data_IF_413279229881
#
_entry.id   IF_413279229881
#
_cell.length_a   1.000
_cell.length_b   1.000
_cell.length_c   1.000
_cell.angle_alpha   90.00
_cell.angle_beta   90.00
_cell.angle_gamma   90.00
#
_symmetry.space_group_name_H-M   'P 1'
#
loop_
_entity.id
_entity.type
_entity.pdbx_description
1 polymer ?
#
# COMPACT_ATOMS: atom_id res chain seq x y z
N UNK A 1 0.01 16.39 -9.74
CA UNK A 1 0.83 16.59 -8.60
C UNK A 1 1.36 17.78 -8.81
N UNK A 2 1.88 18.28 -7.25
CA UNK A 2 2.78 19.05 -7.03
C UNK A 2 3.99 18.99 -7.03
N UNK A 3 5.00 19.45 -7.90
CA UNK A 3 6.62 19.34 -7.71
C UNK A 3 7.49 19.86 -6.63
N UNK A 4 8.18 19.61 -6.27
CA UNK A 4 8.99 20.57 -5.05
C UNK A 4 10.44 20.06 -5.51
N UNK A 5 11.87 21.00 -5.19
CA UNK A 5 12.68 20.78 -5.27
C UNK A 5 13.44 20.19 -3.84
N UNK A 6 14.81 20.27 -3.41
CA UNK A 6 15.12 19.32 -2.70
C UNK A 6 15.31 20.41 -1.02
N UNK A 7 15.25 21.50 -1.29
CA UNK A 7 14.92 21.83 -0.02
C UNK A 7 13.33 22.06 0.29
N UNK A 8 12.45 22.24 -0.53
CA UNK A 8 11.18 22.23 -0.05
C UNK A 8 10.64 20.76 0.32
N UNK A 9 11.13 19.55 0.38
CA UNK A 9 10.72 17.93 0.91
C UNK A 9 11.70 18.17 1.86
N UNK A 10 12.61 18.91 2.03
CA UNK A 10 13.64 18.91 3.50
C UNK A 10 12.31 19.45 4.73
N UNK A 11 12.11 20.65 4.03
CA UNK A 11 11.66 21.64 4.80
C UNK A 11 9.94 20.75 5.20
N UNK A 12 9.41 19.88 3.73
CA UNK A 12 8.11 19.33 4.55
C UNK A 12 8.60 18.56 5.67
N UNK A 13 9.34 17.63 5.68
CA UNK A 13 9.53 16.42 6.36
C UNK A 13 10.22 16.92 7.74
N UNK A 14 10.78 17.78 8.19
CA UNK A 14 10.42 18.76 9.19
C UNK A 14 9.48 18.93 9.70
N UNK A 15 8.91 19.34 8.80
CA UNK A 15 7.53 19.50 9.33
C UNK A 15 6.06 18.26 10.00
N UNK A 16 6.81 17.32 9.28
CA UNK A 16 6.51 15.82 9.05
C UNK A 16 7.04 14.93 10.08
N UNK A 17 7.93 15.41 10.69
CA UNK A 17 8.44 14.73 12.05
C UNK A 17 8.56 15.53 13.29
N UNK A 18 7.97 16.75 12.84
CA UNK A 18 7.04 17.33 14.25
C UNK A 18 5.73 17.20 14.43
N UNK A 19 5.28 16.51 13.40
CA UNK A 19 3.58 16.06 13.85
C UNK A 19 2.64 16.68 13.16
N UNK A 20 3.24 17.18 12.10
CA UNK A 20 2.21 18.61 11.31
C UNK A 20 2.09 17.77 9.50
N UNK A 21 2.11 16.01 9.68
CA UNK A 21 2.22 15.88 8.09
C UNK A 21 0.38 15.50 7.40
N UNK A 22 -0.51 16.51 9.00
CA UNK A 22 -2.05 16.44 8.14
C UNK A 22 -2.12 17.86 7.61
N UNK A 23 -1.38 18.63 7.38
CA UNK A 23 -1.26 20.30 7.37
C UNK A 23 -1.41 19.72 5.52
N UNK A 24 -1.40 20.30 4.64
CA UNK A 24 -1.23 20.97 2.96
C UNK A 24 0.38 21.08 3.16
N UNK A 25 0.81 20.65 1.86
CA UNK A 25 1.93 20.79 1.20
C UNK A 25 3.01 22.56 1.57
N UNK A 26 2.18 23.07 1.45
CA UNK A 26 2.39 25.00 1.38
C UNK A 26 2.37 24.96 3.04
N UNK A 27 1.72 24.40 3.52
CA UNK A 27 1.11 25.09 5.37
C UNK A 27 2.48 24.42 6.18
N UNK A 28 2.84 23.31 5.83
CA UNK A 28 4.05 22.35 6.44
C UNK A 28 5.39 23.12 5.54
N UNK A 29 5.05 23.84 4.39
CA UNK A 29 6.70 24.18 4.27
C UNK A 29 6.97 26.03 5.15
N UNK A 30 5.45 26.73 4.98
CA UNK A 30 5.50 27.64 5.62
C UNK A 30 6.00 27.98 7.29
N UNK A 31 5.34 26.80 8.03
CA UNK A 31 5.52 26.60 9.36
C UNK A 31 7.24 26.31 9.68
N UNK A 32 7.30 25.49 8.59
CA UNK A 32 9.42 25.23 9.03
C UNK A 32 10.12 26.68 8.44
N UNK A 33 9.24 27.55 7.59
CA UNK A 33 10.53 28.66 7.23
C UNK A 33 10.06 29.59 8.42
N UNK A 34 8.82 29.15 8.81
CA UNK A 34 8.60 30.71 10.26
C UNK A 34 9.17 30.12 11.31
N UNK A 35 9.42 29.13 11.44
CA UNK A 35 10.49 28.38 12.71
C UNK A 35 11.51 28.25 12.57
N UNK A 36 12.38 28.88 11.43
CA UNK A 36 13.76 28.38 10.99
C UNK A 36 15.06 29.16 12.03
N UNK A 37 14.34 29.89 12.61
CA UNK A 37 15.92 30.15 13.63
C UNK A 37 15.94 30.01 14.96
N UNK A 38 14.96 28.76 15.56
CA UNK A 38 14.39 27.92 16.65
C UNK A 38 14.06 26.40 16.58
N UNK A 39 14.41 25.73 15.28
CA UNK A 39 13.47 24.20 15.22
C UNK A 39 14.18 23.59 16.20
N UNK A 40 15.86 24.08 16.33
CA UNK A 40 16.12 22.94 17.28
C UNK A 40 15.63 23.18 18.59
N UNK A 41 14.77 24.19 19.12
CA UNK A 41 14.30 24.08 20.43
C UNK A 41 12.87 23.51 20.33
N UNK A 42 12.70 23.34 19.58
CA UNK A 42 10.78 22.17 19.49
C UNK A 42 11.48 21.19 19.39
N UNK A 43 12.31 20.44 19.35
CA UNK A 43 12.99 18.82 19.19
C UNK A 43 11.55 18.10 20.35
N UNK A 44 11.51 18.79 21.32
CA UNK A 44 11.67 17.86 22.83
C UNK A 44 9.80 18.07 22.26
N UNK A 45 9.48 18.52 21.52
CA UNK A 45 7.73 18.92 21.22
C UNK A 45 7.25 18.19 20.11
N UNK A 46 8.60 17.60 19.12
CA UNK A 46 8.01 16.74 18.19
C UNK A 46 7.40 15.22 18.78
N UNK A 47 6.43 14.82 17.99
CA UNK A 47 6.17 13.35 17.68
C UNK A 47 7.09 12.58 17.80
N UNK A 48 8.55 12.83 17.02
CA UNK A 48 9.24 12.29 16.73
C UNK A 48 10.64 12.66 16.76
N UNK A 49 10.94 13.13 18.19
CA UNK A 49 12.21 13.87 18.94
C UNK A 49 13.43 13.33 17.92
N UNK A 50 14.05 12.43 17.87
CA UNK A 50 15.07 11.55 17.46
C UNK A 50 14.99 12.24 15.46
N UNK A 51 13.81 11.87 15.04
CA UNK A 51 14.11 12.08 13.47
C UNK A 51 14.08 13.14 13.15
N UNK A 52 13.16 13.94 14.32
CA UNK A 52 13.21 15.69 14.15
C UNK A 52 14.53 16.44 13.95
N UNK A 53 15.23 15.76 14.75
CA UNK A 53 16.52 16.37 15.30
C UNK A 53 17.45 15.78 13.89
N UNK A 54 17.48 14.72 13.61
CA UNK A 54 18.17 14.57 11.99
C UNK A 54 17.68 14.89 10.55
N UNK A 55 16.64 15.37 11.08
CA UNK A 55 15.26 16.17 9.60
C UNK A 55 16.20 18.10 9.91
N UNK A 56 15.86 18.59 11.03
CA UNK A 56 16.45 19.68 11.24
C UNK A 56 18.25 19.78 10.80
N UNK A 57 19.00 18.76 11.42
CA UNK A 57 20.42 18.78 11.15
C UNK A 57 20.39 18.57 9.17
N UNK A 58 19.65 17.38 8.49
CA UNK A 58 19.45 17.40 7.05
C UNK A 58 19.51 19.25 6.37
N UNK A 59 18.57 19.89 6.78
CA UNK A 59 18.17 21.12 6.36
C UNK A 59 19.06 22.41 6.60
N UNK A 60 19.94 22.40 7.81
CA UNK A 60 20.81 22.83 8.44
C UNK A 60 22.05 22.73 7.12
N UNK A 61 22.28 21.27 6.95
CA UNK A 61 23.64 20.77 6.29
C UNK A 61 23.29 21.17 5.00
N UNK A 62 22.05 21.55 4.34
CA UNK A 62 21.90 21.88 3.04
C UNK A 62 21.69 23.12 3.23
N UNK A 63 21.62 24.01 3.58
CA UNK A 63 21.60 25.29 3.59
C UNK A 63 23.37 26.00 3.76
N UNK A 64 24.15 25.28 4.73
CA UNK A 64 25.69 25.37 4.59
C UNK A 64 26.29 24.80 3.44
N UNK A 65 25.70 24.02 2.17
CA UNK A 65 25.83 23.26 1.42
C UNK A 65 26.55 21.96 1.54
N UNK A 66 26.85 21.39 2.71
CA UNK A 66 27.05 20.15 2.89
C UNK A 66 26.18 18.54 2.59
N UNK A 67 27.42 18.16 1.82
CA UNK A 67 26.33 17.12 1.19
C UNK A 67 25.74 16.22 2.27
N UNK A 68 24.63 16.00 1.94
CA UNK A 68 23.98 14.73 3.16
C UNK A 68 23.21 13.46 2.24
N UNK A 69 23.50 12.10 3.47
CA UNK A 69 22.59 11.06 2.71
C UNK A 69 21.32 10.95 3.46
N UNK A 70 20.75 11.89 3.83
CA UNK A 70 19.46 11.91 4.27
C UNK A 70 18.27 11.69 3.58
N UNK A 71 17.54 10.80 4.57
CA UNK A 71 16.27 10.53 2.99
C UNK A 71 15.58 11.22 3.82
N UNK A 72 14.30 11.75 2.99
CA UNK A 72 12.97 11.95 3.40
C UNK A 72 12.07 10.96 3.25
N UNK A 73 11.10 11.23 4.34
CA UNK A 73 10.04 10.12 4.45
C UNK A 73 8.64 10.42 3.40
N UNK A 74 8.44 10.02 2.80
CA UNK A 74 6.98 9.54 2.19
C UNK A 74 5.84 8.17 2.42
N UNK A 75 5.14 9.10 3.39
CA UNK A 75 4.24 7.62 3.65
C UNK A 75 2.90 8.15 3.02
N UNK A 76 2.48 6.67 2.91
CA UNK A 76 1.02 6.42 2.21
C UNK A 76 -0.10 6.93 3.35
N UNK A 77 -1.46 7.68 3.02
CA UNK A 77 -1.96 8.12 4.14
C UNK A 77 -3.24 6.88 4.54
N UNK A 78 -3.29 5.75 3.97
CA UNK A 78 -4.07 4.91 4.21
C UNK A 78 -3.81 3.42 3.20
N UNK A 79 -2.87 3.44 3.34
CA UNK A 79 -1.99 2.12 2.47
C UNK A 79 -3.29 0.78 1.76
N UNK A 80 -4.08 -0.14 2.80
CA UNK A 80 -4.93 -0.78 3.23
C UNK A 80 -6.31 -0.16 2.33
N UNK A 81 -6.58 1.09 2.75
CA UNK A 81 -8.06 1.97 1.90
C UNK A 81 -7.65 1.89 0.73
N UNK A 82 -6.60 2.30 0.43
CA UNK A 82 -6.02 2.90 -0.93
C UNK A 82 -6.65 1.98 -1.77
N UNK A 83 -5.64 0.63 -1.45
CA UNK A 83 -5.77 -0.08 -2.57
C UNK A 83 -6.68 -1.15 -2.69
N UNK A 84 -7.81 -0.98 -1.64
CA UNK A 84 -9.10 -1.80 -1.62
C UNK A 84 -10.06 -0.94 -2.05
N UNK A 85 -9.95 0.40 -2.53
CA UNK A 85 -10.82 1.81 -2.83
C UNK A 85 -10.44 1.26 -4.35
N UNK A 86 -9.14 1.13 -5.05
CA UNK A 86 -8.76 0.99 -6.39
C UNK A 86 -9.06 -0.29 -6.83
N UNK A 87 -8.74 -1.44 -6.34
CA UNK A 87 -9.14 -2.45 -6.91
C UNK A 87 -11.01 -2.94 -6.90
N UNK A 88 -11.31 -2.68 -6.15
CA UNK A 88 -13.26 -2.62 -5.98
C UNK A 88 -13.65 -1.52 -7.08
N UNK A 89 -13.28 -0.42 -7.13
CA UNK A 89 -13.66 1.38 -8.04
C UNK A 89 -14.84 1.64 -6.60
N UNK A 90 -14.09 1.71 -5.60
CA UNK A 90 -14.74 2.38 -4.62
C UNK A 90 -14.24 3.47 -4.74
N UNK A 91 -14.62 4.84 -5.62
CA UNK A 91 -14.37 6.55 -5.53
C UNK A 91 -14.89 7.24 -4.24
N UNK A 92 -15.93 6.95 -3.38
CA UNK A 92 -15.32 7.21 -2.26
C UNK A 92 -14.93 7.12 -1.15
N UNK A 93 -14.53 5.55 -1.25
CA UNK A 93 -13.19 5.29 -0.54
C UNK A 93 -11.97 6.20 -1.01
N UNK A 94 -11.71 5.95 -1.93
CA UNK A 94 -10.49 6.83 -2.80
C UNK A 94 -10.73 8.07 -3.11
N UNK A 95 -11.67 9.20 -2.62
CA UNK A 95 -11.33 10.12 -2.36
C UNK A 95 -11.40 10.23 -0.52
N UNK A 96 -11.68 9.72 0.34
CA UNK A 96 -11.24 9.70 1.12
C UNK A 96 -9.63 9.84 1.41
N UNK A 97 -9.12 8.53 1.01
CA UNK A 97 -7.85 8.15 0.84
C UNK A 97 -6.89 8.99 0.25
N UNK A 98 -7.42 10.13 -0.38
CA UNK A 98 -5.92 10.92 -1.35
C UNK A 98 -5.70 10.28 -2.46
N UNK A 99 -6.37 9.03 -2.89
CA UNK A 99 -6.37 8.51 -3.90
C UNK A 99 -6.64 9.38 -4.90
N UNK A 100 -8.01 10.15 -4.80
CA UNK A 100 -8.34 11.15 -5.93
C UNK A 100 -8.08 12.59 -5.64
N UNK A 101 -7.90 13.54 -6.19
CA UNK A 101 -7.21 15.11 -5.66
C UNK A 101 -8.50 15.74 -5.56
N UNK A 102 -9.23 15.69 -3.70
CA UNK A 102 -10.19 16.69 -3.29
C UNK A 102 -9.88 18.11 -3.38
N UNK A 103 -8.60 18.45 -4.26
CA UNK A 103 -8.33 19.79 -3.40
C UNK A 103 -7.62 19.84 -2.25
N UNK A 104 -7.94 19.36 -1.13
CA UNK A 104 -7.01 19.36 0.28
C UNK A 104 -6.46 17.67 0.20
N UNK A 105 -5.73 17.79 1.69
CA UNK A 105 -5.54 16.59 2.20
C UNK A 105 -6.82 16.06 2.71
N UNK A 106 -7.01 15.20 2.57
CA UNK A 106 -8.16 14.24 3.46
C UNK A 106 -7.66 13.40 4.89
N UNK A 107 -8.16 13.47 5.90
CA UNK A 107 -8.41 12.52 6.95
C UNK A 107 -9.05 11.84 7.52
N UNK A 108 -8.92 10.32 6.42
CA UNK A 108 -10.14 9.72 6.18
C UNK A 108 -10.84 8.89 7.68
N UNK A 109 -9.24 9.01 8.89
CA UNK A 109 -10.03 8.32 9.94
C UNK A 109 -10.50 9.45 11.07
N UNK A 110 -10.52 10.87 10.62
CA UNK A 110 -11.24 11.98 11.38
C UNK A 110 -12.67 12.18 11.05
N UNK A 111 -12.67 11.83 9.59
CA UNK A 111 -14.32 12.19 8.80
C UNK A 111 -14.55 10.82 9.54
N UNK A 112 -14.20 9.57 9.41
CA UNK A 112 -15.03 8.48 9.45
C UNK A 112 -15.58 8.62 10.71
N UNK A 113 -14.44 9.23 12.05
CA UNK A 113 -14.64 9.55 13.37
C UNK A 113 -15.98 10.17 13.36
N UNK A 114 -15.71 11.50 12.93
CA UNK A 114 -17.63 12.48 13.18
C UNK A 114 -18.49 12.03 12.42
N UNK A 115 -18.24 10.89 11.35
CA UNK A 115 -19.70 10.43 10.46
C UNK A 115 -20.26 9.20 11.95
N UNK A 116 -19.21 8.36 12.76
CA UNK A 116 -19.81 7.40 13.55
C UNK A 116 -20.45 8.60 14.87
N UNK A 117 -19.83 9.80 15.11
CA UNK A 117 -20.20 10.64 16.37
C UNK A 117 -21.72 11.21 16.12
N UNK A 118 -21.78 11.45 15.05
CA UNK A 118 -22.79 11.97 13.96
C UNK A 118 -24.22 10.98 14.34
N UNK A 119 -23.76 9.76 13.86
CA UNK A 119 -24.77 8.75 13.70
C UNK A 119 -25.17 8.19 15.35
N UNK A 120 -24.29 8.13 15.97
CA UNK A 120 -24.41 7.52 17.22
C UNK A 120 -24.90 8.49 18.62
N UNK A 121 -24.98 9.96 18.10
CA UNK A 121 -25.99 11.06 19.05
C UNK A 121 -25.26 11.21 19.91
N UNK A 122 -23.64 11.85 19.74
CA UNK A 122 -22.55 12.47 20.82
C UNK A 122 -22.42 11.82 21.88
N UNK A 123 -22.76 10.69 22.39
CA UNK A 123 -22.76 10.59 23.47
C UNK A 123 -21.84 9.98 23.51
N UNK A 124 -20.98 9.13 22.74
CA UNK A 124 -19.59 8.56 22.74
C UNK A 124 -18.63 9.33 23.21
N UNK A 125 -17.80 8.38 23.80
CA UNK A 125 -15.95 9.04 24.25
C UNK A 125 -15.33 8.15 23.66
N UNK A 126 -15.85 8.07 22.40
CA UNK A 126 -14.38 6.98 21.47
C UNK A 126 -13.65 8.75 20.56
N UNK A 127 -12.44 7.85 20.67
CA UNK A 127 -11.32 9.10 20.58
C UNK A 127 -10.80 8.39 18.62
N UNK A 128 -10.65 9.56 17.70
CA UNK A 128 -9.98 9.53 16.73
C UNK A 128 -8.87 8.36 16.69
N UNK A 129 -7.85 8.02 17.38
CA UNK A 129 -7.48 6.70 17.40
C UNK A 129 -7.51 5.48 17.85
N UNK A 130 -8.98 5.38 18.51
CA UNK A 130 -9.27 4.32 18.72
C UNK A 130 -10.33 3.60 17.55
N UNK A 131 -10.81 4.74 17.02
CA UNK A 131 -11.51 4.46 15.68
C UNK A 131 -10.71 4.21 14.18
N UNK A 132 -9.18 5.04 14.34
CA UNK A 132 -8.40 4.45 13.60
C UNK A 132 -7.83 2.96 13.25
N UNK A 133 -7.85 2.58 14.97
CA UNK A 133 -7.39 1.27 15.22
C UNK A 133 -8.24 -0.07 14.81
N UNK A 134 -9.85 0.59 14.69
CA UNK A 134 -10.92 0.34 15.18
C UNK A 134 -10.92 -0.51 13.23
N UNK A 135 -10.89 0.68 12.22
CA UNK A 135 -10.91 0.94 11.14
C UNK A 135 -9.75 0.08 10.55
N UNK A 136 -8.60 -0.06 10.98
CA UNK A 136 -7.08 -1.16 10.29
C UNK A 136 -7.41 -2.03 10.82
N UNK A 137 -7.76 -2.10 11.79
CA UNK A 137 -7.97 -3.89 12.43
C UNK A 137 -9.39 -4.56 11.25
N UNK A 138 -10.38 -3.79 11.47
CA UNK A 138 -11.87 -4.33 10.46
C UNK A 138 -11.19 -4.38 8.71
N UNK A 139 -10.53 -3.77 8.07
CA UNK A 139 -9.94 -4.19 7.25
C UNK A 139 -9.14 -5.55 6.87
N UNK A 140 -8.67 -6.06 7.81
CA UNK A 140 -7.78 -6.62 7.73
C UNK A 140 -8.65 -7.73 8.52
N UNK A 141 -10.48 -7.57 8.15
CA UNK A 141 -11.20 -8.83 9.08
C UNK A 141 -11.29 -9.17 10.16
N UNK A 142 -10.66 -8.67 11.13
CA UNK A 142 -10.67 -8.90 12.74
C UNK A 142 -12.21 -8.00 12.98
N UNK A 143 -12.73 -8.41 13.28
CA UNK A 143 -14.46 -8.35 14.23
C UNK A 143 -14.24 -7.75 16.13
N UNK A 144 -13.35 -8.66 17.00
CA UNK A 144 -12.83 -8.46 17.79
C UNK A 144 -12.66 -6.91 18.76
N UNK A 145 -12.13 -6.28 17.74
CA UNK A 145 -11.34 -5.14 18.48
C UNK A 145 -12.63 -4.19 18.09
N UNK A 146 -13.35 -3.85 17.09
CA UNK A 146 -14.08 -3.18 17.17
C UNK A 146 -15.57 -3.46 17.91
N UNK A 147 -15.99 -4.90 18.18
CA UNK A 147 -16.60 -5.19 18.90
C UNK A 147 -16.57 -4.51 20.39
N UNK A 148 -15.00 -4.90 20.57
CA UNK A 148 -14.79 -4.46 22.12
C UNK A 148 -14.93 -2.88 22.26
N UNK A 149 -14.69 -1.77 21.04
CA UNK A 149 -14.75 -0.70 21.56
C UNK A 149 -16.11 -0.21 21.42
N UNK A 150 -16.98 -0.75 20.38
CA UNK A 150 -18.29 0.18 20.06
C UNK A 150 -19.14 -0.66 20.97
N UNK A 151 -19.23 -2.23 21.44
CA UNK A 151 -20.09 -2.86 21.75
C UNK A 151 -21.51 -2.80 21.60
N UNK A 152 -22.58 -1.94 22.01
CA UNK A 152 -23.88 -1.36 21.37
C UNK A 152 -24.32 -0.73 19.91
N UNK A 153 -22.83 -0.01 20.14
CA UNK A 153 -23.07 1.06 18.69
C UNK A 153 -22.00 0.13 17.35
N UNK A 154 -21.24 -0.96 17.50
CA UNK A 154 -21.28 -2.10 16.30
C UNK A 154 -22.14 -1.81 15.11
N UNK A 155 -23.16 -1.57 15.43
CA UNK A 155 -24.06 -1.51 14.22
C UNK A 155 -24.01 -0.28 13.18
N UNK A 156 -24.02 0.80 14.44
CA UNK A 156 -23.70 2.46 13.69
C UNK A 156 -22.41 2.05 12.97
N UNK A 157 -20.96 1.80 13.30
CA UNK A 157 -19.82 1.48 12.52
C UNK A 157 -19.83 1.09 11.14
N UNK A 158 -20.18 -0.28 11.37
CA UNK A 158 -20.25 -0.96 10.48
C UNK A 158 -20.95 -0.28 9.43
N UNK A 159 -22.26 0.31 9.77
CA UNK A 159 -22.77 1.40 8.79
C UNK A 159 -22.45 2.33 8.12
N UNK A 160 -21.66 3.00 9.09
CA UNK A 160 -20.99 4.80 8.47
C UNK A 160 -19.40 3.68 7.53
N UNK A 161 -19.05 2.58 7.69
CA UNK A 161 -17.87 1.89 6.65
C UNK A 161 -18.94 1.67 5.17
N UNK A 162 -19.61 1.28 6.19
CA UNK A 162 -20.50 0.82 4.39
C UNK A 162 -20.99 2.11 3.67
N UNK A 163 -21.37 3.04 4.34
CA UNK A 163 -21.37 4.50 3.63
C UNK A 163 -20.21 4.95 3.02
N UNK A 164 -19.06 5.23 4.14
CA UNK A 164 -17.81 5.88 3.50
C UNK A 164 -16.87 4.97 2.47
N UNK A 165 -16.74 3.66 2.73
CA UNK A 165 -16.15 2.77 1.79
C UNK A 165 -16.99 1.54 1.23
N UNK A 166 -18.39 1.97 0.27
CA UNK A 166 -19.14 0.91 -0.29
C UNK A 166 -18.95 -0.41 -1.06
N UNK A 167 -17.76 -0.35 -2.12
CA UNK A 167 -17.40 -1.73 -2.45
C UNK A 167 -16.27 -2.16 -2.03
N UNK A 168 -15.10 -1.32 -0.84
CA UNK A 168 -13.97 -1.54 -0.11
C UNK A 168 -14.73 -2.76 0.75
N UNK A 169 -15.81 -2.09 1.40
CA UNK A 169 -16.14 -2.48 2.54
C UNK A 169 -17.01 -4.20 2.70
N UNK A 170 -17.96 -4.04 1.39
CA UNK A 170 -18.54 -4.58 0.71
C UNK A 170 -17.58 -6.34 0.23
N UNK A 171 -16.40 -6.11 -0.36
CA UNK A 171 -15.19 -6.84 -0.08
C UNK A 171 -14.78 -7.21 0.75
N UNK A 172 -14.50 -6.95 1.70
CA UNK A 172 -13.81 -7.19 3.06
C UNK A 172 -14.72 -8.45 3.89
N UNK A 173 -16.12 -8.07 3.62
CA UNK A 173 -17.25 -8.80 4.10
C UNK A 173 -17.36 -10.04 3.24
N UNK A 174 -17.12 -9.82 1.91
CA UNK A 174 -16.98 -10.96 1.15
C UNK A 174 -15.56 -11.76 1.27
N UNK A 175 -14.68 -11.53 1.61
CA UNK A 175 -13.26 -11.96 1.78
C UNK A 175 -13.28 -13.09 3.37
N UNK A 176 -14.23 -12.23 4.22
CA UNK A 176 -14.80 -12.99 5.66
C UNK A 176 -15.66 -14.26 5.57
N UNK A 177 -16.50 -14.17 4.76
CA UNK A 177 -17.93 -14.37 4.47
C UNK A 177 -17.79 -15.28 3.45
N UNK A 178 -18.04 -15.41 2.30
CA UNK A 178 -18.77 -16.45 1.30
C UNK A 178 -17.17 -17.14 0.40
N UNK A 179 -16.03 -16.34 0.52
CA UNK A 179 -14.91 -16.59 -0.02
C UNK A 179 -13.66 -17.46 1.02
N UNK A 180 -14.15 -17.98 2.19
CA UNK A 180 -13.60 -18.93 3.12
C UNK A 180 -14.27 -20.00 2.62
N UNK A 181 -13.31 -21.13 2.66
CA UNK A 181 -13.58 -22.50 2.26
C UNK A 181 -13.07 -23.10 3.42
N UNK A 182 -14.75 -23.89 4.13
CA UNK A 182 -14.48 -24.59 5.21
C UNK A 182 -14.11 -25.81 5.38
N UNK A 183 -13.60 -26.27 4.06
CA UNK A 183 -12.76 -27.63 3.93
C UNK A 183 -11.51 -27.25 3.11
N UNK A 184 -11.11 -26.10 3.36
CA UNK A 184 -9.58 -26.05 3.16
C UNK A 184 -8.24 -25.60 4.07
N UNK A 185 -7.55 -26.72 3.97
CA UNK A 185 -6.64 -26.52 5.08
C UNK A 185 -5.44 -25.62 4.64
N UNK A 186 -5.52 -24.92 3.71
CA UNK A 186 -4.55 -23.99 3.15
C UNK A 186 -5.28 -22.98 1.95
N UNK A 187 -4.12 -21.85 1.91
CA UNK A 187 -4.49 -21.08 0.62
C UNK A 187 -3.71 -20.47 -0.01
N UNK A 188 -3.45 -20.38 -1.34
CA UNK A 188 -2.47 -19.97 -2.38
C UNK A 188 -2.69 -19.11 -3.37
N UNK A 189 -2.23 -18.43 -3.73
CA UNK A 189 -2.51 -17.24 -4.89
C UNK A 189 -0.66 -16.76 -5.32
N UNK A 190 -0.86 -16.14 -6.56
CA UNK A 190 -0.06 -15.59 -7.74
C UNK A 190 -0.22 -14.17 -7.22
N UNK A 191 1.45 -13.45 -7.41
CA UNK A 191 0.63 -11.82 -7.62
C UNK A 191 1.54 -11.42 -8.80
N UNK A 192 1.18 -10.26 -9.59
CA UNK A 192 1.54 -10.35 -10.37
C UNK A 192 3.58 -10.13 -11.21
N UNK A 193 3.74 -10.05 -10.08
CA UNK A 193 4.88 -9.95 -10.26
C UNK A 193 5.55 -11.86 -9.71
N UNK A 194 4.95 -12.39 -9.96
CA UNK A 194 5.31 -14.06 -9.66
C UNK A 194 5.24 -14.21 -8.47
N UNK A 195 5.35 -13.00 -6.99
CA UNK A 195 5.48 -13.57 -5.91
C UNK A 195 4.22 -14.90 -5.66
N UNK A 196 4.70 -15.80 -4.98
CA UNK A 196 3.47 -16.87 -4.46
C UNK A 196 2.91 -15.89 -2.94
N UNK A 197 1.82 -16.39 -2.57
CA UNK A 197 1.49 -15.87 -1.24
C UNK A 197 0.55 -17.08 -1.00
N UNK A 198 0.61 -17.24 0.66
CA UNK A 198 -0.29 -17.93 1.29
C UNK A 198 -0.51 -18.21 2.46
N UNK A 199 -1.20 -19.07 2.95
CA UNK A 199 -1.30 -18.97 4.31
C UNK A 199 -1.70 -20.73 4.92
N UNK A 200 -1.58 -21.40 5.91
CA UNK A 200 -2.48 -22.26 6.03
C UNK A 200 -3.42 -22.35 7.55
N UNK A 201 -4.17 -22.61 7.16
CA UNK A 201 -5.53 -23.04 7.68
C UNK A 201 -5.03 -23.28 9.50
N UNK A 202 -4.74 -23.13 10.53
CA UNK A 202 -4.45 -23.98 11.88
C UNK A 202 -5.56 -23.63 13.04
N UNK A 203 -5.93 -24.64 12.89
CA UNK A 203 -6.82 -24.76 14.86
C UNK A 203 -6.10 -25.10 15.87
N UNK A 204 -6.44 -24.64 17.32
CA UNK A 204 -5.68 -25.16 18.52
C UNK A 204 -6.66 -26.34 19.01
N UNK A 205 -5.65 -27.29 18.75
CA UNK A 205 -5.96 -28.72 19.04
C UNK A 205 -5.60 -28.87 20.50
N UNK A 206 -6.39 -29.52 21.27
CA UNK A 206 -5.94 -30.22 23.08
C UNK A 206 -5.11 -31.12 22.45
N UNK A 207 -4.00 -31.43 23.27
CA UNK A 207 -3.70 -32.89 23.16
C UNK A 207 -3.49 -33.33 24.94
N UNK A 208 -3.51 -34.12 24.83
CA UNK A 208 -3.28 -34.73 26.73
C UNK A 208 -2.26 -35.84 26.47
N UNK A 209 -1.80 -35.53 27.70
CA UNK A 209 -0.69 -36.85 28.14
C UNK A 209 -0.59 -37.06 29.70
N UNK A 210 -0.43 -38.51 30.11
CA UNK A 210 -0.50 -38.77 31.66
C UNK A 210 1.10 -38.72 32.01
N UNK A 211 1.50 -38.38 33.03
CA UNK A 211 2.73 -38.33 33.63
C UNK A 211 2.48 -38.54 35.14
N UNK A 212 2.91 -39.74 35.66
CA UNK A 212 2.95 -40.09 36.86
C UNK A 212 1.02 -39.97 37.60
N UNK A 213 0.32 -40.47 37.13
CA UNK A 213 -1.15 -40.42 37.18
C UNK A 213 -2.11 -39.00 37.00
N UNK A 214 -1.11 -37.77 36.91
CA UNK A 214 -1.40 -37.19 36.75
C UNK A 214 -2.18 -36.49 35.03
N UNK A 215 -3.05 -36.44 34.55
CA UNK A 215 -2.80 -35.78 32.99
C UNK A 215 -3.22 -34.66 32.65
N UNK A 216 -2.09 -33.57 32.13
CA UNK A 216 -1.77 -32.57 31.44
C UNK A 216 -2.36 -32.24 30.17
N UNK A 217 -2.99 -31.33 29.88
CA UNK A 217 -3.66 -30.67 28.62
C UNK A 217 -2.89 -29.63 28.53
N UNK A 218 -2.73 -29.94 27.08
CA UNK A 218 -2.15 -28.32 26.29
C UNK A 218 -2.33 -28.17 25.00
N UNK A 219 -2.57 -27.27 24.16
CA UNK A 219 -2.50 -26.80 23.01
C UNK A 219 -1.24 -26.70 21.92
N UNK A 220 -1.87 -27.23 20.91
CA UNK A 220 -1.19 -26.68 19.55
C UNK A 220 -1.61 -26.27 18.73
N UNK A 221 -1.47 -25.42 17.98
CA UNK A 221 -1.52 -25.20 16.56
C UNK A 221 -1.59 -26.43 15.52
N UNK A 222 -2.52 -26.86 15.12
CA UNK A 222 -2.34 -27.74 14.23
C UNK A 222 -2.63 -27.45 12.35
N UNK A 223 -2.34 -27.64 11.33
CA UNK A 223 -2.92 -27.62 10.30
C UNK A 223 -4.09 -28.55 10.26
N UNK A 224 -5.18 -27.76 9.60
CA UNK A 224 -6.16 -28.46 9.74
C UNK A 224 -7.61 -27.62 9.27
N UNK A 225 -8.16 -27.99 8.25
CA UNK A 225 -9.67 -27.09 7.94
C UNK A 225 -10.19 -26.08 9.22
N UNK A 226 -11.04 -25.10 9.33
CA UNK A 226 -12.07 -24.40 9.81
C UNK A 226 -13.30 -23.91 9.44
N UNK A 227 -14.41 -24.19 10.50
CA UNK A 227 -15.70 -23.85 9.55
C UNK A 227 -15.86 -22.09 9.32
N UNK A 228 -15.22 -21.66 9.73
CA UNK A 228 -14.96 -19.97 9.80
C UNK A 228 -13.27 -19.46 9.50
N UNK A 229 -12.96 -18.75 9.32
CA UNK A 229 -12.03 -17.65 9.38
C UNK A 229 -11.64 -16.50 9.05
N UNK A 230 -10.57 -15.62 9.13
CA UNK A 230 -10.50 -14.74 8.81
C UNK A 230 -9.31 -14.21 8.46
N UNK A 231 -8.18 -15.34 8.05
CA UNK A 231 -6.93 -14.91 7.60
C UNK A 231 -6.64 -14.23 6.24
N UNK A 232 -7.70 -14.72 5.64
CA UNK A 232 -7.78 -14.73 4.11
C UNK A 232 -8.03 -12.93 3.78
N UNK A 233 -8.73 -12.37 4.04
CA UNK A 233 -8.40 -11.12 3.76
C UNK A 233 -7.45 -10.14 4.34
N UNK A 234 -6.89 -10.31 5.68
CA UNK A 234 -5.47 -9.99 6.21
C UNK A 234 -4.49 -10.33 4.75
N UNK A 235 -4.10 -11.48 4.90
CA UNK A 235 -3.51 -12.06 3.94
C UNK A 235 -3.27 -11.40 2.69
N UNK A 236 -4.45 -11.71 2.06
CA UNK A 236 -4.85 -10.82 0.44
C UNK A 236 -3.72 -9.16 0.58
N UNK A 237 -4.99 -8.45 1.79
CA UNK A 237 -4.40 -7.23 1.70
C UNK A 237 -2.82 -6.73 1.84
N UNK A 238 -2.52 -7.74 2.66
CA UNK A 238 -1.08 -7.72 3.08
C UNK A 238 -0.11 -7.97 1.93
N UNK A 239 -0.89 -8.92 1.12
CA UNK A 239 -0.01 -9.65 -0.04
C UNK A 239 0.38 -8.50 -1.52
N UNK A 240 -0.94 -8.08 -1.64
CA UNK A 240 -0.89 -6.84 -2.44
C UNK A 240 0.06 -5.49 -1.82
N UNK A 241 -0.54 -5.64 -0.52
CA UNK A 241 0.99 -3.95 0.38
C UNK A 241 2.20 -4.30 -0.13
N UNK A 242 2.42 -5.74 0.08
CA UNK A 242 3.80 -6.58 -0.48
C UNK A 242 4.16 -6.31 -1.53
N UNK A 243 3.07 -6.45 -2.65
CA UNK A 243 3.65 -6.75 -4.12
C UNK A 243 3.93 -4.69 -4.47
N UNK A 244 2.95 -3.86 -4.06
CA UNK A 244 3.21 -2.51 -4.07
C UNK A 244 5.01 -1.99 -3.67
N UNK A 245 5.39 -2.26 -2.81
CA UNK A 245 6.58 -2.11 -1.87
C UNK A 245 7.28 -2.79 -3.31
N UNK A 246 7.72 -4.18 -3.42
CA UNK A 246 8.35 -4.75 -4.97
C UNK A 246 8.31 -4.08 -5.95
N UNK A 247 7.34 -3.59 -6.10
CA UNK A 247 6.99 -2.88 -7.81
C UNK A 247 7.67 -1.51 -7.28
N UNK A 248 7.47 -0.58 -6.38
CA UNK A 248 8.56 0.91 -6.22
C UNK A 248 9.78 0.71 -5.94
N UNK A 249 10.59 -0.61 -5.27
CA UNK A 249 11.58 -0.88 -5.40
C UNK A 249 12.20 -1.29 -7.20
N UNK A 250 11.47 -1.99 -7.93
CA UNK A 250 11.82 -2.25 -9.22
C UNK A 250 11.58 -1.14 -10.19
N UNK A 251 10.70 0.10 -9.96
CA UNK A 251 10.71 0.70 -10.61
C UNK A 251 12.02 1.81 -10.77
N UNK A 252 12.46 1.96 -9.04
CA UNK A 252 12.95 3.48 -8.91
C UNK A 252 14.36 2.79 -8.77
N UNK A 253 14.68 1.46 -9.09
CA UNK A 253 16.14 0.77 -9.24
C UNK A 253 16.45 0.42 -10.50
N UNK A 254 15.25 0.47 -11.73
CA UNK A 254 16.04 -0.45 -12.95
C UNK A 254 17.01 0.79 -13.56
N UNK A 255 17.71 -0.78 -14.46
CA UNK A 255 18.87 -0.01 -15.17
C UNK A 255 18.61 0.60 -16.53
N UNK A 256 18.69 2.04 -16.36
CA UNK A 256 18.66 3.14 -17.41
C UNK A 256 19.39 2.83 -18.58
N UNK A 257 20.39 1.98 -19.11
CA UNK A 257 21.12 1.21 -19.91
C UNK A 257 20.47 0.33 -20.49
N UNK A 258 19.62 -0.48 -20.19
CA UNK A 258 19.01 -1.84 -20.24
C UNK A 258 17.75 -0.85 -20.81
N UNK A 259 16.94 -0.20 -20.06
CA UNK A 259 15.96 0.44 -20.90
C UNK A 259 16.00 1.46 -22.05
N UNK A 260 17.14 1.62 -22.26
CA UNK A 260 18.05 2.42 -23.90
C UNK A 260 18.16 1.53 -24.78
N UNK A 261 18.71 0.47 -24.25
CA UNK A 261 18.85 -0.53 -25.57
C UNK A 261 17.32 -1.29 -25.86
N UNK A 262 16.59 -1.62 -25.29
CA UNK A 262 15.69 -1.96 -25.37
C UNK A 262 14.84 -1.15 -26.40
N UNK A 263 14.40 0.06 -26.18
CA UNK A 263 13.95 1.35 -26.94
C UNK A 263 14.59 1.25 -28.22
N UNK A 264 15.92 1.48 -28.14
CA UNK A 264 16.68 1.23 -29.66
C UNK A 264 16.56 0.09 -30.34
N UNK A 265 15.95 -0.99 -29.89
CA UNK A 265 16.10 -2.49 -30.38
C UNK A 265 17.41 -2.87 -30.56
N UNK A 266 18.02 -2.37 -30.04
CA UNK A 266 19.53 -2.75 -30.03
C UNK A 266 19.91 -3.91 -28.74
N UNK A 267 19.43 -4.59 -28.28
CA UNK A 267 19.33 -5.61 -27.26
C UNK A 267 20.46 -6.80 -27.86
N UNK A 268 21.67 -7.00 -27.53
CA UNK A 268 22.53 -7.53 -27.82
C UNK A 268 22.31 -9.21 -26.81
N UNK A 269 22.46 -8.87 -25.66
CA UNK A 269 22.27 -10.02 -24.99
C UNK A 269 21.29 -10.72 -24.91
N UNK A 270 22.03 -12.15 -24.90
CA UNK A 270 21.06 -13.45 -25.29
C UNK A 270 20.80 -13.73 -23.80
N UNK A 271 19.36 -13.93 -23.21
CA UNK A 271 18.84 -14.51 -21.88
C UNK A 271 19.01 -16.33 -21.92
N UNK A 272 19.23 -16.60 -20.44
CA UNK A 272 19.08 -18.10 -20.41
C UNK A 272 18.05 -18.89 -20.51
N UNK A 273 17.67 -20.13 -20.44
CA UNK A 273 16.23 -20.77 -21.10
C UNK A 273 15.50 -20.24 -19.23
N UNK A 274 15.95 -20.06 -17.99
CA UNK A 274 15.18 -19.68 -17.47
C UNK A 274 14.79 -17.91 -17.26
N UNK A 275 15.86 -16.83 -17.84
CA UNK A 275 15.33 -15.69 -18.26
C UNK A 275 13.95 -15.91 -19.08
N UNK A 276 13.90 -16.54 -20.27
CA UNK A 276 13.15 -17.08 -21.33
C UNK A 276 11.64 -17.57 -20.52
N UNK A 277 11.98 -18.55 -19.32
CA UNK A 277 10.76 -19.22 -18.70
C UNK A 277 9.55 -17.63 -17.67
N UNK A 278 10.63 -17.05 -17.04
CA UNK A 278 10.12 -15.97 -16.54
C UNK A 278 9.63 -14.82 -16.86
N UNK A 279 10.03 -14.01 -18.02
CA UNK A 279 9.69 -13.18 -18.83
C UNK A 279 8.07 -14.07 -19.42
N UNK A 280 8.12 -15.22 -20.08
CA UNK A 280 6.96 -15.67 -20.19
C UNK A 280 5.75 -15.55 -19.21
N UNK A 281 6.29 -16.46 -18.12
CA UNK A 281 5.53 -16.04 -17.20
C UNK A 281 4.75 -14.84 -16.70
N UNK A 282 5.55 -13.77 -16.54
CA UNK A 282 5.11 -12.56 -16.07
C UNK A 282 5.20 -11.72 -16.84
N UNK A 283 4.30 -12.64 -18.53
CA UNK A 283 3.81 -12.31 -19.46
C UNK A 283 2.52 -12.67 -19.38
N UNK A 284 2.56 -13.85 -19.15
CA UNK A 284 1.26 -14.28 -18.97
C UNK A 284 0.32 -13.61 -17.50
N UNK A 285 0.88 -13.65 -16.81
CA UNK A 285 0.36 -13.36 -15.05
C UNK A 285 -0.12 -11.81 -15.78
N UNK A 286 0.24 -10.89 -16.62
CA UNK A 286 0.17 -9.77 -17.20
C UNK A 286 -1.19 -9.72 -18.11
N UNK A 287 -1.11 -10.26 -19.26
CA UNK A 287 -2.59 -10.81 -19.79
C UNK A 287 -3.78 -11.32 -18.90
N UNK A 288 -3.75 -11.94 -17.66
CA UNK A 288 -4.43 -12.29 -16.71
C UNK A 288 -5.35 -11.21 -16.01
N UNK A 289 -3.98 -10.75 -15.25
CA UNK A 289 -4.45 -9.48 -13.98
C UNK A 289 -4.00 -8.29 -14.48
N UNK A 290 -4.32 -7.84 -16.12
CA UNK A 290 -4.47 -6.57 -16.87
C UNK A 290 -2.87 -5.67 -16.02
N UNK A 291 -1.92 -6.35 -15.01
CA UNK A 291 -1.10 -5.43 -15.05
C UNK A 291 0.18 -5.93 -15.08
N UNK A 292 1.22 -4.97 -15.41
CA UNK A 292 2.63 -5.29 -15.93
C UNK A 292 3.58 -4.93 -15.19
N UNK A 293 3.87 -5.87 -14.92
CA UNK A 293 4.78 -6.14 -13.68
C UNK A 293 6.22 -5.08 -13.64
N UNK A 294 6.91 -4.52 -13.41
CA UNK A 294 8.11 -3.71 -13.68
C UNK A 294 9.52 -4.94 -13.67
N UNK A 295 9.23 -6.20 -13.01
CA UNK A 295 9.95 -7.05 -12.83
C UNK A 295 10.56 -8.01 -14.13
N UNK A 296 9.48 -7.62 -14.83
CA UNK A 296 9.77 -8.21 -16.27
C UNK A 296 10.81 -7.17 -16.86
N UNK A 297 11.05 -6.32 -16.43
CA UNK A 297 12.27 -5.70 -17.72
C UNK A 297 13.90 -6.21 -16.98
N UNK A 298 13.78 -7.51 -16.28
CA UNK A 298 14.88 -8.02 -16.00
C UNK A 298 15.26 -9.17 -17.08
N UNK A 299 14.38 -9.58 -17.72
CA UNK A 299 14.09 -10.59 -18.54
C UNK A 299 14.00 -10.40 -19.93
N UNK A 300 14.09 -9.07 -20.53
CA UNK A 300 13.93 -8.35 -21.45
C UNK A 300 15.27 -8.88 -21.91
N UNK A 301 15.71 -9.78 -22.80
CA UNK A 301 16.61 -9.82 -23.74
C UNK A 301 16.17 -10.03 -25.20
N UNK A 302 17.86 -10.19 -26.30
CA UNK A 302 17.07 -10.65 -27.67
C UNK A 302 16.54 -11.67 -28.25
N UNK A 303 16.70 -13.16 -27.29
CA UNK A 303 15.60 -13.51 -27.63
C UNK A 303 14.25 -13.79 -26.49
N UNK A 304 13.97 -12.83 -25.86
CA UNK A 304 12.31 -12.55 -25.48
C UNK A 304 11.82 -11.70 -25.69
N UNK A 305 12.73 -10.68 -26.32
CA UNK A 305 11.51 -9.16 -26.56
C UNK A 305 10.34 -9.53 -27.62
N UNK A 306 10.90 -10.41 -28.84
CA UNK A 306 9.49 -11.07 -29.33
C UNK A 306 8.69 -12.12 -28.72
N UNK A 307 8.55 -12.42 -27.72
CA UNK A 307 7.77 -13.33 -26.67
C UNK A 307 6.30 -11.96 -26.17
N UNK A 308 6.70 -10.95 -26.25
CA UNK A 308 6.14 -10.01 -25.78
C UNK A 308 5.36 -8.67 -26.61
N UNK A 309 5.09 -8.21 -26.20
CA UNK A 309 4.57 -6.84 -26.73
C UNK A 309 5.58 -5.50 -26.79
N UNK A 310 6.26 -5.59 -27.74
CA UNK A 310 7.22 -4.64 -27.38
C UNK A 310 7.08 -2.76 -27.27
N UNK A 311 5.33 -2.82 -27.69
CA UNK A 311 4.76 -1.47 -26.99
C UNK A 311 4.27 -0.95 -25.77
N UNK A 312 3.95 -2.25 -25.42
CA UNK A 312 3.92 -2.44 -23.51
C UNK A 312 5.07 -1.75 -22.98
N UNK A 313 5.75 -2.71 -23.49
CA UNK A 313 7.54 -2.77 -22.78
C UNK A 313 7.83 -1.28 -22.67
N UNK A 314 7.95 -0.55 -23.66
CA UNK A 314 8.08 0.68 -24.28
C UNK A 314 7.40 1.80 -23.29
N UNK A 315 5.86 1.41 -22.92
CA UNK A 315 4.73 2.28 -22.70
C UNK A 315 5.34 2.38 -20.94
N UNK A 316 5.88 1.12 -20.64
CA UNK A 316 6.54 0.92 -19.33
C UNK A 316 7.80 1.78 -18.87
N UNK A 317 8.88 1.62 -19.86
CA UNK A 317 9.79 2.28 -19.77
C UNK A 317 9.85 3.75 -19.59
N UNK A 318 8.92 4.08 -20.43
CA UNK A 318 8.91 5.91 -20.28
C UNK A 318 7.85 6.59 -19.28
N UNK A 319 7.60 5.65 -18.33
CA UNK A 319 6.64 5.95 -17.17
C UNK A 319 7.83 5.75 -16.01
N UNK A 320 8.72 5.27 -16.37
CA UNK A 320 10.15 5.23 -15.15
C UNK A 320 11.34 6.06 -15.20
N UNK A 321 11.79 6.12 -13.87
CA UNK A 321 12.53 7.81 -13.49
C UNK A 321 13.39 7.71 -14.63
N UNK A 322 13.82 9.24 -15.08
CA UNK A 322 15.01 8.98 -16.18
C UNK A 322 16.66 8.83 -15.88
N UNK A 323 16.31 8.66 -14.22
CA UNK A 323 17.59 8.14 -13.68
C UNK A 323 17.18 7.15 -12.43
N UNK A 324 18.09 5.82 -12.17
CA UNK A 324 18.04 4.89 -10.93
C UNK A 324 18.20 5.54 -10.11
N UNK A 325 17.46 5.14 -8.91
CA UNK A 325 18.22 5.24 -7.30
C UNK A 325 17.47 4.24 -6.67
N UNK A 326 18.02 4.45 -5.82
CA UNK A 326 17.52 3.39 -4.07
C UNK A 326 16.48 4.15 -3.47
N UNK A 327 15.69 3.33 -2.76
CA UNK A 327 14.35 3.60 -1.99
C UNK A 327 14.53 2.72 -0.75
N UNK A 328 14.40 2.59 0.12
CA UNK A 328 14.12 2.32 1.63
C UNK A 328 12.77 2.68 2.16
N UNK A 329 11.82 0.92 1.20
CA UNK A 329 10.85 0.87 1.65
C UNK A 329 10.82 -0.14 3.48
N UNK A 330 9.36 0.87 3.65
CA UNK A 330 9.26 0.22 5.46
C UNK A 330 7.78 0.52 5.34
N UNK A 331 7.18 -0.99 5.49
CA UNK A 331 5.91 -1.01 4.90
C UNK A 331 4.92 -0.15 3.89
N UNK A 332 4.66 0.50 4.15
CA UNK A 332 4.23 1.86 2.75
C UNK A 332 4.77 3.19 3.06
N UNK A 333 5.76 3.05 4.05
CA UNK A 333 6.72 4.52 4.02
C UNK A 333 7.71 4.00 3.01
N UNK A 334 7.77 5.09 1.73
CA UNK A 334 9.82 5.17 0.75
C UNK A 334 10.08 6.43 1.35
N UNK A 335 11.41 5.82 1.65
CA UNK A 335 12.44 6.84 1.61
C UNK A 335 13.25 7.07 0.92
N UNK A 336 13.70 8.29 0.57
CA UNK A 336 14.77 8.70 -0.89
C UNK A 336 15.22 9.93 -0.36
N UNK A 337 16.51 9.89 -0.73
CA UNK A 337 16.81 11.04 -0.99
C UNK A 337 16.40 12.61 -1.40
N UNK A 338 16.64 13.68 -0.91
CA UNK A 338 15.31 14.24 -1.82
C UNK A 338 14.98 14.80 -3.09
N UNK A 339 15.71 14.81 -3.54
CA UNK A 339 16.31 14.92 -5.02
C UNK A 339 14.90 14.17 -5.80
N UNK A 340 14.56 12.92 -5.60
CA UNK A 340 13.64 11.84 -5.62
C UNK A 340 12.50 11.66 -5.27
N UNK A 341 12.11 12.59 -4.65
CA UNK A 341 10.86 12.46 -3.78
C UNK A 341 10.01 12.53 -4.91
N UNK A 342 9.87 13.65 -6.28
CA UNK A 342 8.79 14.17 -6.90
C UNK A 342 8.60 12.38 -7.50
N UNK A 343 10.08 11.75 -8.17
CA UNK A 343 9.87 10.40 -8.62
C UNK A 343 9.61 9.43 -8.14
N UNK A 344 9.64 9.29 -6.63
CA UNK A 344 9.10 8.64 -5.56
C UNK A 344 7.38 8.95 -5.46
N UNK A 345 6.85 9.90 -5.58
CA UNK A 345 5.63 10.15 -5.77
C UNK A 345 5.03 10.15 -7.28
N UNK A 346 5.92 10.05 -8.13
CA UNK A 346 5.04 9.88 -9.35
C UNK A 346 5.20 8.11 -9.90
N UNK A 347 6.29 7.12 -9.16
CA UNK A 347 6.07 6.12 -9.45
C UNK A 347 4.86 5.81 -8.32
N UNK A 348 4.53 6.03 -7.28
CA UNK A 348 3.05 5.31 -6.50
C UNK A 348 2.37 5.67 -7.20
N UNK A 349 1.82 6.80 -8.02
CA UNK A 349 0.63 7.24 -8.73
C UNK A 349 0.12 6.31 -9.99
N UNK A 350 1.49 6.43 -10.80
CA UNK A 350 1.64 5.08 -11.77
C UNK A 350 0.91 3.84 -11.68
N UNK A 351 1.61 3.32 -9.82
CA UNK A 351 1.53 2.18 -9.84
C UNK A 351 -0.27 1.78 -9.40
N UNK A 352 -1.07 3.12 -8.88
CA UNK A 352 -2.40 3.53 -8.68
C UNK A 352 -2.91 3.03 -9.53
N UNK A 353 -2.75 4.09 -10.80
CA UNK A 353 -2.95 4.41 -11.78
C UNK A 353 -3.55 2.73 -12.72
N UNK A 354 -2.40 2.14 -13.04
CA UNK A 354 -2.09 0.71 -13.66
C UNK A 354 -2.93 -0.56 -12.79
N UNK A 355 -2.60 -0.36 -11.38
CA UNK A 355 -4.23 -0.89 -10.38
C UNK A 355 -4.87 -0.95 -10.62
N UNK A 356 -6.01 0.20 -11.18
CA UNK A 356 -7.24 1.04 -10.97
C UNK A 356 -7.84 0.22 -12.72
N UNK A 357 -6.71 -0.09 -13.60
CA UNK A 357 -7.18 -0.05 -14.78
C UNK A 357 -7.02 -1.62 -14.95
N UNK A 358 -6.20 -2.44 -14.22
CA UNK A 358 -5.84 -3.99 -13.70
C UNK A 358 -7.35 -4.80 -13.74
N UNK A 359 -7.57 -5.54 -13.68
CA UNK A 359 -8.66 -7.11 -12.92
C UNK A 359 -8.03 -7.32 -12.13
N UNK A 360 -7.50 -6.81 -10.87
CA UNK A 360 -6.38 -7.54 -10.07
C UNK A 360 -7.50 -8.30 -8.94
N UNK A 361 -8.71 -8.07 -8.53
CA UNK A 361 -9.89 -8.34 -8.38
C UNK A 361 -9.95 -9.23 -8.47
N UNK A 362 -10.48 -9.67 -9.67
CA UNK A 362 -11.38 -11.43 -10.86
C UNK A 362 -10.04 -11.83 -10.58
N UNK A 363 -8.73 -11.38 -10.93
CA UNK A 363 -7.74 -12.19 -10.71
C UNK A 363 -7.56 -13.19 -9.45
N UNK A 364 -7.34 -12.12 -8.30
CA UNK A 364 -6.66 -12.73 -7.28
C UNK A 364 -8.00 -13.54 -6.81
N UNK A 365 -9.07 -12.98 -6.85
CA UNK A 365 -10.54 -13.48 -6.43
C UNK A 365 -10.89 -15.02 -6.83
N UNK A 366 -10.46 -15.17 -8.08
CA UNK A 366 -10.56 -16.64 -8.66
C UNK A 366 -9.49 -17.30 -7.90
N UNK A 367 -8.13 -16.79 -7.83
CA UNK A 367 -7.20 -18.10 -7.12
C UNK A 367 -8.01 -18.33 -5.80
N UNK A 368 -8.45 -17.46 -5.01
CA UNK A 368 -9.34 -17.86 -3.68
C UNK A 368 -10.52 -18.24 -3.54
N UNK A 369 -10.69 -18.86 -4.60
CA UNK A 369 -12.09 -19.25 -5.06
C UNK A 369 -13.72 -18.69 -5.03
N UNK A 370 -13.31 -17.11 -5.53
CA UNK A 370 -14.46 -16.41 -5.61
C UNK A 370 -14.58 -16.75 -6.74
N UNK A 371 -15.92 -16.74 -7.18
CA UNK A 371 -16.31 -17.63 -8.55
C UNK A 371 -17.12 -16.05 -9.41
N UNK A 372 -18.04 -15.39 -8.68
CA UNK A 372 -18.99 -14.39 -9.18
C UNK A 372 -17.70 -13.29 -9.91
N UNK A 373 -17.81 -12.75 -10.66
CA UNK A 373 -17.35 -11.86 -11.40
C UNK A 373 -17.65 -10.26 -10.19
N UNK A 374 -16.29 -9.58 -10.34
CA UNK A 374 -16.36 -8.13 -9.52
C UNK A 374 -16.69 -7.00 -10.63
N UNK A 375 -17.36 -6.46 -10.69
CA UNK A 375 -17.78 -5.34 -11.79
C UNK A 375 -17.52 -4.24 -10.81
N UNK A 376 -16.85 -3.32 -11.28
CA UNK A 376 -15.98 -2.00 -10.88
C UNK A 376 -17.22 -1.22 -10.76
N UNK A 377 -17.94 -0.73 -10.20
CA UNK A 377 -19.00 0.53 -10.37
C UNK A 377 -18.71 2.02 -11.20
N UNK A 378 -17.36 2.10 -11.15
CA UNK A 378 -16.78 3.31 -11.80
C UNK A 378 -15.32 3.23 -12.11
N UNK A 379 -14.90 3.63 -13.25
CA UNK A 379 -13.56 3.78 -13.88
C UNK A 379 -13.01 5.15 -13.40
N UNK A 380 -12.47 5.46 -12.27
CA UNK A 380 -11.63 6.89 -12.36
C UNK A 380 -10.05 6.75 -12.41
N UNK A 381 -9.58 5.69 -12.80
CA UNK A 381 -8.29 5.86 -13.19
C UNK A 381 -7.96 7.17 -13.59
N UNK A 382 -8.21 7.72 -14.86
CA UNK A 382 -7.26 8.84 -15.71
C UNK A 382 -6.79 9.47 -14.45
N UNK A 383 -8.46 9.93 -12.98
CA UNK A 383 -8.51 11.32 -12.04
C UNK A 383 -7.02 10.94 -10.84
N UNK A 384 -6.99 9.30 -10.92
CA UNK A 384 -5.62 9.12 -10.32
C UNK A 384 -4.64 9.82 -10.76
N UNK A 385 -4.28 10.09 -12.05
CA UNK A 385 -2.84 10.79 -12.28
C UNK A 385 -2.82 12.19 -11.91
N UNK A 386 -4.02 12.78 -11.11
CA UNK A 386 -4.05 13.81 -10.84
C UNK A 386 -3.50 13.57 -9.29
N UNK A 387 -3.39 12.57 -8.25
CA UNK A 387 -3.62 13.04 -7.26
C UNK A 387 -2.37 13.74 -6.45
N UNK A 388 -2.77 14.23 -5.53
CA UNK A 388 -1.88 15.25 -4.91
C UNK A 388 -0.92 14.53 -3.16
N UNK A 389 -2.15 13.90 -2.35
CA UNK A 389 -1.59 13.81 -1.14
C UNK A 389 -1.47 11.96 -1.07
N UNK A 390 -1.81 11.21 -1.84
CA UNK A 390 -1.84 9.22 -1.93
C UNK A 390 -0.64 9.29 -1.23
N UNK A 391 0.53 9.88 -1.47
CA UNK A 391 2.25 9.56 -0.54
C UNK A 391 2.75 11.12 -0.08
N UNK A 392 2.72 11.35 1.11
CA UNK A 392 3.06 12.59 1.83
C UNK A 392 4.11 12.32 3.00
#
# INVERSE_FOLDING_TARGET
MQLFNKEQYLLIDVANCYGLDKLSWNERIDWTKSNLNGLENLADKADAPCVYRCAVKALRDHYAGIPSGYGIHLDATASGTQWLSIITGDRSGASLCNVLNTGKREDSYTIIHKAILEESGTTSNITRDQVKKAIMVSLYGSTKRPKELFGSDLPIFERVMSKCLPEAWLFNKTLSGSAWDPTADSYHWVLPDNFHAGFKVKALVQHEFTFKGNTVAYFVKEQMPQPNGRALGANLIHSIDGFIVREMVQRCSFSNNRAKEVISGSTSFIGSTEDVFQCLTLWNLYKESGFLSARILNYIYSNTINLVDIDKIKELINELPKKTFEILPIHDSFTALPAYGNDVRQQYIYLMYHMAKSNMINFLGHQIGIQAEWVKPEDFSEEILNSEYALS
#
